data_IF_306712471193
#
_entry.id   IF_306712471193
#
_cell.length_a   1.000
_cell.length_b   1.000
_cell.length_c   1.000
_cell.angle_alpha   90.00
_cell.angle_beta   90.00
_cell.angle_gamma   90.00
#
_symmetry.space_group_name_H-M   'P 1'
#
loop_
_entity.id
_entity.type
_entity.pdbx_description
1 polymer ?
#
# COMPACT_ATOMS: atom_id res chain seq x y z
N UNK A 1 1.79 -43.07 -24.57
CA UNK A 1 2.74 -41.92 -25.23
C UNK A 1 2.50 -40.41 -24.87
N UNK A 2 1.44 -39.95 -24.54
CA UNK A 2 1.31 -38.27 -24.58
C UNK A 2 1.25 -38.24 -22.70
N UNK A 3 1.06 -38.90 -22.16
CA UNK A 3 1.09 -38.77 -20.40
C UNK A 3 2.56 -38.54 -19.71
N UNK A 4 3.62 -38.71 -20.72
CA UNK A 4 5.06 -38.88 -19.87
C UNK A 4 5.70 -37.49 -20.16
N UNK A 5 5.46 -37.00 -21.48
CA UNK A 5 5.48 -35.61 -21.62
C UNK A 5 5.05 -34.57 -20.52
N UNK A 6 3.68 -35.14 -20.21
CA UNK A 6 3.28 -33.79 -19.46
C UNK A 6 4.14 -33.97 -17.82
N UNK A 7 4.41 -34.94 -17.39
CA UNK A 7 5.48 -35.09 -16.16
C UNK A 7 6.22 -34.30 -16.40
N UNK A 8 7.07 -34.79 -18.16
CA UNK A 8 8.51 -33.79 -18.05
C UNK A 8 8.27 -32.32 -18.31
N UNK A 9 7.48 -31.72 -18.92
CA UNK A 9 6.91 -30.58 -18.78
C UNK A 9 6.83 -29.74 -16.95
N UNK A 10 5.92 -30.65 -16.49
CA UNK A 10 6.10 -30.52 -14.81
C UNK A 10 7.37 -30.00 -14.30
N UNK A 11 8.83 -30.81 -14.75
CA UNK A 11 9.25 -31.31 -13.95
C UNK A 11 10.52 -30.10 -14.32
N UNK A 12 10.17 -29.18 -15.50
CA UNK A 12 11.42 -28.28 -15.44
C UNK A 12 11.44 -26.97 -14.95
N UNK A 13 9.90 -26.45 -14.58
CA UNK A 13 9.80 -24.79 -14.03
C UNK A 13 9.69 -25.28 -12.54
N UNK A 14 11.03 -25.83 -12.15
CA UNK A 14 11.10 -25.60 -11.05
C UNK A 14 10.84 -23.91 -10.24
N UNK A 15 9.71 -24.09 -9.52
CA UNK A 15 9.33 -22.73 -8.93
C UNK A 15 10.30 -21.99 -7.88
N UNK A 16 11.35 -22.55 -7.65
CA UNK A 16 12.52 -22.55 -6.54
C UNK A 16 13.63 -21.24 -7.73
N UNK A 17 13.15 -22.00 -8.89
CA UNK A 17 14.69 -21.17 -10.10
C UNK A 17 14.13 -19.64 -9.97
N UNK A 18 12.76 -19.51 -10.24
CA UNK A 18 12.47 -18.38 -10.11
C UNK A 18 12.73 -16.66 -9.46
N UNK A 19 12.84 -17.67 -8.13
CA UNK A 19 13.42 -16.65 -6.80
C UNK A 19 14.94 -16.17 -7.11
N UNK A 20 15.69 -17.29 -7.34
CA UNK A 20 17.27 -17.62 -8.07
C UNK A 20 17.73 -16.72 -9.14
N UNK A 21 16.49 -16.79 -9.94
CA UNK A 21 17.06 -16.22 -11.43
C UNK A 21 16.55 -14.62 -11.58
N UNK A 22 15.54 -14.53 -11.06
CA UNK A 22 15.30 -13.10 -10.90
C UNK A 22 14.84 -11.99 -10.08
N UNK A 23 16.63 -11.52 -9.57
CA UNK A 23 17.07 -10.62 -8.41
C UNK A 23 15.27 -9.09 -8.14
N UNK A 24 15.03 -9.22 -9.36
CA UNK A 24 14.26 -8.12 -9.49
C UNK A 24 12.28 -8.54 -9.07
N UNK A 25 12.30 -9.82 -9.05
CA UNK A 25 11.01 -10.34 -8.81
C UNK A 25 11.31 -10.67 -6.95
N UNK A 26 11.99 -11.03 -6.59
CA UNK A 26 12.49 -11.34 -5.43
C UNK A 26 12.54 -10.20 -4.41
N UNK A 27 13.06 -9.28 -5.02
CA UNK A 27 13.28 -7.85 -4.31
C UNK A 27 12.02 -7.27 -3.90
N UNK A 28 11.01 -7.39 -5.01
CA UNK A 28 9.95 -7.00 -5.10
C UNK A 28 8.87 -7.61 -4.19
N UNK A 29 9.14 -9.11 -4.13
CA UNK A 29 7.98 -9.70 -3.43
C UNK A 29 8.74 -9.56 -1.70
N UNK A 30 9.74 -9.38 -1.31
CA UNK A 30 10.24 -8.84 -0.26
C UNK A 30 9.25 -7.56 0.31
N UNK A 31 9.73 -6.78 -1.13
CA UNK A 31 9.81 -5.37 -0.79
C UNK A 31 7.71 -5.23 -0.43
N UNK A 32 6.83 -6.03 -0.81
CA UNK A 32 5.85 -5.90 -0.74
C UNK A 32 5.24 -6.66 -0.17
N UNK A 33 5.79 -7.93 0.64
CA UNK A 33 5.39 -7.95 2.03
C UNK A 33 5.67 -7.18 3.45
N UNK A 34 6.77 -6.56 3.24
CA UNK A 34 6.49 -5.47 4.67
C UNK A 34 5.81 -4.32 4.14
N UNK A 35 5.86 -4.10 3.03
CA UNK A 35 4.79 -3.15 2.93
C UNK A 35 3.15 -2.90 3.11
N UNK A 36 2.62 -4.30 2.61
CA UNK A 36 1.39 -4.95 2.85
C UNK A 36 0.80 -5.08 4.42
N UNK A 37 2.41 -5.69 5.59
CA UNK A 37 2.56 -5.77 6.39
C UNK A 37 2.29 -4.50 7.67
N UNK A 38 3.30 -3.59 6.89
CA UNK A 38 2.93 -2.31 7.29
C UNK A 38 1.81 -1.45 7.73
N UNK A 39 0.87 -2.02 6.23
CA UNK A 39 -0.16 -1.51 5.73
C UNK A 39 -1.22 -1.76 6.60
N UNK A 40 -1.39 -3.47 6.91
CA UNK A 40 -2.26 -3.78 7.70
C UNK A 40 -2.20 -3.23 9.48
N UNK A 41 -0.88 -3.51 9.69
CA UNK A 41 -0.89 -2.77 11.28
C UNK A 41 -1.38 -1.32 11.27
N UNK A 42 -1.24 -0.44 10.57
CA UNK A 42 -1.84 0.98 10.15
C UNK A 42 -3.52 0.99 10.32
N UNK A 43 -3.95 0.08 9.04
CA UNK A 43 -5.24 -0.26 8.95
C UNK A 43 -6.26 -0.50 10.74
N UNK A 44 -5.52 -0.88 11.40
CA UNK A 44 -6.22 -1.41 12.94
C UNK A 44 -5.79 -0.28 13.54
N UNK A 45 -4.28 0.10 13.79
CA UNK A 45 -3.74 1.37 14.63
C UNK A 45 -4.69 2.53 14.36
N UNK A 46 -4.03 3.16 13.26
CA UNK A 46 -4.91 4.09 13.02
C UNK A 46 -6.24 4.88 13.69
N UNK A 47 -7.57 4.22 13.48
CA UNK A 47 -8.48 4.53 14.26
C UNK A 47 -8.66 4.17 15.68
N UNK A 48 -7.50 3.87 16.09
CA UNK A 48 -7.54 3.47 17.47
C UNK A 48 -6.74 4.96 17.98
N UNK A 49 -5.69 5.07 17.59
CA UNK A 49 -4.92 6.81 17.60
C UNK A 49 -6.32 7.97 17.69
N UNK A 50 -6.85 7.10 16.25
CA UNK A 50 -7.85 9.16 16.12
C UNK A 50 -8.42 8.62 17.56
N UNK A 51 -9.32 7.77 17.91
CA UNK A 51 -10.32 7.22 18.84
C UNK A 51 -9.39 8.26 20.21
N UNK A 52 -8.31 7.58 20.39
CA UNK A 52 -7.48 7.80 22.17
C UNK A 52 -7.32 9.35 21.61
N UNK A 53 -6.85 10.16 20.90
CA UNK A 53 -6.79 11.73 20.56
C UNK A 53 -7.86 12.23 20.74
N UNK A 54 -8.98 11.55 20.18
CA UNK A 54 -10.17 12.94 19.58
C UNK A 54 -10.94 12.97 20.79
N UNK A 55 -11.21 11.44 21.32
CA UNK A 55 -11.95 11.18 22.38
C UNK A 55 -13.70 11.04 21.50
N UNK A 56 -13.69 11.16 20.55
CA UNK A 56 -14.63 11.25 19.44
C UNK A 56 -14.88 10.05 18.40
N UNK A 57 -15.88 9.41 18.49
CA UNK A 57 -16.07 8.52 17.74
C UNK A 57 -16.07 8.97 15.74
N UNK A 58 -17.31 10.67 16.34
CA UNK A 58 -17.47 10.96 14.85
C UNK A 58 -16.48 11.50 14.73
N UNK A 59 -15.46 12.17 15.16
CA UNK A 59 -14.10 12.56 14.52
C UNK A 59 -13.51 11.48 14.06
N UNK A 60 -12.95 10.11 14.60
CA UNK A 60 -13.11 8.97 13.92
C UNK A 60 -13.31 8.49 12.76
N UNK A 61 -14.44 8.87 12.33
CA UNK A 61 -15.26 8.37 10.98
C UNK A 61 -14.91 9.84 10.37
N UNK A 62 -14.84 11.05 10.83
CA UNK A 62 -14.46 12.12 9.76
C UNK A 62 -12.95 11.74 8.81
N UNK A 63 -12.11 11.52 10.09
CA UNK A 63 -10.37 11.18 9.23
C UNK A 63 -10.47 10.15 8.57
N UNK A 64 -11.48 9.12 8.70
CA UNK A 64 -11.63 7.79 7.61
C UNK A 64 -12.03 8.21 6.09
N UNK A 65 -13.48 9.07 6.60
CA UNK A 65 -13.88 10.01 5.06
C UNK A 65 -13.03 10.53 4.45
N UNK A 66 -12.08 11.45 4.96
CA UNK A 66 -10.87 12.32 4.67
C UNK A 66 -9.91 11.22 3.77
N UNK A 67 -9.48 9.85 4.05
CA UNK A 67 -8.67 9.11 4.03
C UNK A 67 -10.09 8.39 2.54
N UNK A 68 -10.74 8.26 2.91
CA UNK A 68 -11.54 7.41 1.65
C UNK A 68 -12.36 8.25 0.72
N UNK A 69 -12.58 9.41 0.34
CA UNK A 69 -12.64 10.64 -0.56
C UNK A 69 -12.19 10.85 -0.93
N UNK A 70 -10.60 11.49 -1.40
CA UNK A 70 -9.87 11.36 -2.71
C UNK A 70 -9.30 9.89 -3.31
N UNK A 71 -9.72 8.61 -2.39
CA UNK A 71 -9.21 7.72 -3.01
C UNK A 71 -10.52 7.45 -4.24
N UNK A 72 -11.45 7.11 -3.40
CA UNK A 72 -12.98 7.03 -4.71
C UNK A 72 -13.11 7.81 -5.74
N UNK A 73 -12.50 9.03 -5.38
CA UNK A 73 -13.04 9.91 -6.59
C UNK A 73 -11.85 9.58 -7.87
N UNK A 74 -10.56 9.43 -6.95
CA UNK A 74 -9.33 9.42 -7.99
C UNK A 74 -9.43 8.25 -8.46
N UNK A 75 -9.89 6.65 -8.17
CA UNK A 75 -9.45 5.41 -8.49
C UNK A 75 -9.38 5.24 -10.16
N UNK A 76 -11.06 6.03 -10.44
CA UNK A 76 -11.50 5.40 -12.06
C UNK A 76 -10.60 6.30 -12.85
N UNK A 77 -9.59 8.03 -12.38
CA UNK A 77 -8.44 8.17 -13.07
C UNK A 77 -6.88 7.58 -13.00
N UNK A 78 -6.63 7.04 -12.11
CA UNK A 78 -5.31 6.62 -11.85
C UNK A 78 -5.52 5.24 -12.17
N UNK A 79 -6.24 4.59 -12.40
CA UNK A 79 -6.66 3.03 -13.46
C UNK A 79 -5.82 3.52 -14.66
N UNK A 80 -6.65 4.61 -15.82
CA UNK A 80 -6.31 4.74 -17.31
C UNK A 80 -4.72 5.30 -16.90
N UNK A 81 -4.43 6.08 -15.94
CA UNK A 81 -3.21 6.72 -15.80
C UNK A 81 -2.21 5.52 -15.48
N UNK A 82 -2.36 4.53 -14.57
CA UNK A 82 -1.41 3.69 -14.34
C UNK A 82 -1.05 2.81 -15.45
N UNK A 83 -2.38 2.39 -16.11
CA UNK A 83 -2.04 1.55 -17.30
C UNK A 83 -0.81 1.90 -18.28
N UNK A 84 -0.95 3.17 -18.26
CA UNK A 84 0.13 3.55 -19.53
C UNK A 84 1.39 4.05 -18.56
N UNK A 85 1.92 3.44 -18.05
CA UNK A 85 2.88 3.91 -16.93
C UNK A 85 3.72 2.61 -16.65
N UNK A 86 4.90 2.52 -15.79
CA UNK A 86 5.37 1.74 -15.15
C UNK A 86 4.86 1.20 -13.88
N UNK A 87 3.90 0.22 -13.77
CA UNK A 87 3.44 -0.11 -12.53
C UNK A 87 3.99 -0.53 -11.13
N UNK A 88 5.42 -1.23 -11.17
CA UNK A 88 6.13 -1.28 -10.27
C UNK A 88 6.77 -0.06 -10.33
N UNK A 89 7.34 1.22 -10.47
CA UNK A 89 8.24 2.74 -10.60
C UNK A 89 6.51 3.25 -9.41
N UNK A 90 5.17 3.47 -9.89
CA UNK A 90 4.61 3.48 -9.44
C UNK A 90 4.05 3.34 -7.66
N UNK A 91 4.45 1.86 -7.73
CA UNK A 91 4.01 0.95 -6.06
C UNK A 91 5.72 1.66 -5.62
N UNK A 92 6.72 1.38 -6.12
CA UNK A 92 8.11 1.82 -5.38
C UNK A 92 7.88 3.51 -4.25
N UNK A 93 7.27 4.34 -5.66
CA UNK A 93 7.16 5.75 -5.52
C UNK A 93 6.35 5.79 -4.21
N UNK A 94 5.13 5.22 -4.67
CA UNK A 94 3.88 5.59 -3.36
C UNK A 94 4.20 5.05 -1.58
N UNK A 95 5.01 3.76 -2.12
CA UNK A 95 5.18 3.16 -0.65
C UNK A 95 6.52 4.34 0.09
N UNK A 96 7.13 4.54 -0.98
CA UNK A 96 8.40 5.58 -0.33
C UNK A 96 7.54 6.87 0.05
N UNK A 97 6.29 7.32 -0.30
CA UNK A 97 5.76 8.57 0.15
C UNK A 97 4.72 8.51 1.56
N UNK A 98 4.37 6.97 1.34
CA UNK A 98 3.81 6.57 2.61
C UNK A 98 4.31 5.92 3.92
N UNK A 99 5.68 5.71 3.26
CA UNK A 99 6.55 5.82 4.58
C UNK A 99 6.77 6.66 5.09
N UNK A 100 7.36 8.03 4.67
CA UNK A 100 7.66 9.50 5.07
C UNK A 100 6.91 9.85 5.66
N UNK A 101 5.22 9.85 5.15
CA UNK A 101 4.23 9.73 5.77
C UNK A 101 3.84 9.84 6.82
N UNK A 102 3.82 8.15 7.22
CA UNK A 102 3.62 7.54 8.42
C UNK A 102 5.36 7.95 9.61
N UNK A 103 6.17 7.99 9.10
CA UNK A 103 7.29 8.61 9.81
C UNK A 103 6.75 10.06 10.39
N UNK A 104 6.37 11.01 9.87
CA UNK A 104 6.00 12.40 10.39
C UNK A 104 5.08 11.81 11.26
N UNK A 105 4.12 10.53 11.02
CA UNK A 105 2.76 10.93 11.91
C UNK A 105 3.14 10.28 13.17
N UNK A 106 4.32 9.16 13.13
CA UNK A 106 4.84 8.65 14.40
C UNK A 106 5.63 9.39 14.94
N UNK A 107 6.26 10.78 14.45
CA UNK A 107 7.47 11.47 15.28
C UNK A 107 6.11 12.66 16.09
N UNK A 108 5.08 13.23 15.28
CA UNK A 108 3.98 13.61 16.12
C UNK A 108 3.33 13.11 17.21
N UNK A 109 3.49 11.74 17.11
CA UNK A 109 2.66 11.12 18.38
C UNK A 109 4.01 10.94 19.21
N UNK A 110 5.23 10.44 19.24
CA UNK A 110 6.09 10.22 20.51
C UNK A 110 6.33 12.04 20.42
N UNK A 111 6.06 13.10 19.39
CA UNK A 111 6.49 14.21 20.58
C UNK A 111 5.61 14.79 21.22
N UNK A 112 4.10 14.10 21.50
CA UNK A 112 3.26 14.61 21.81
C UNK A 112 2.29 15.77 20.95
N UNK A 113 2.67 16.23 20.18
CA UNK A 113 2.50 17.04 19.19
C UNK A 113 1.47 16.86 18.21
N UNK A 114 0.68 15.90 18.31
CA UNK A 114 -0.61 15.28 17.31
C UNK A 114 -1.45 16.14 17.30
N UNK A 115 -1.97 16.65 16.17
CA UNK A 115 -2.78 17.35 16.20
C UNK A 115 -3.59 17.20 15.31
N UNK A 116 -5.31 16.92 15.09
CA UNK A 116 -6.38 16.70 13.55
C UNK A 116 -5.98 17.14 12.72
N UNK A 117 -5.48 18.07 12.76
CA UNK A 117 -4.95 18.82 11.46
C UNK A 117 -4.14 18.31 10.53
N UNK A 118 -2.91 18.28 11.18
CA UNK A 118 -2.10 17.01 10.72
C UNK A 118 -2.63 15.70 10.48
N UNK A 119 -3.13 15.16 11.10
CA UNK A 119 -3.72 13.92 10.55
C UNK A 119 -5.10 13.92 9.69
N UNK A 120 -5.59 14.73 9.41
CA UNK A 120 -6.52 15.21 8.32
C UNK A 120 -5.87 15.38 6.53
N UNK A 121 -4.44 15.96 6.94
CA UNK A 121 -3.43 16.45 5.62
C UNK A 121 -3.14 14.84 5.46
N UNK A 122 -2.22 14.30 6.56
CA UNK A 122 -1.49 12.68 6.13
C UNK A 122 -2.56 12.12 5.59
N UNK A 123 -3.92 11.95 6.10
CA UNK A 123 -5.01 11.04 5.26
C UNK A 123 -5.71 11.26 4.16
N UNK A 124 -5.71 12.37 4.15
CA UNK A 124 -5.80 13.11 2.56
C UNK A 124 -4.72 12.62 1.77
N UNK A 125 -3.96 12.64 1.81
CA UNK A 125 -2.59 12.18 0.87
C UNK A 125 -2.39 11.07 0.59
N UNK A 126 -2.95 10.31 1.93
CA UNK A 126 -2.58 8.37 1.81
C UNK A 126 -3.79 8.02 0.79
N UNK A 127 -4.93 9.03 0.97
CA UNK A 127 -6.12 8.25 -0.01
C UNK A 127 -6.24 8.62 -1.38
N UNK A 128 -5.02 9.53 -1.49
CA UNK A 128 -4.71 9.75 -3.11
C UNK A 128 -3.54 8.93 -3.33
N UNK A 129 -2.46 9.27 -3.04
CA UNK A 129 -1.52 7.73 -3.04
C UNK A 129 -2.22 6.14 -3.11
N UNK A 130 -3.26 5.98 -2.05
CA UNK A 130 -3.49 4.32 -2.64
C UNK A 130 -4.35 4.40 -3.65
N UNK A 131 -5.03 5.40 -4.19
CA UNK A 131 -5.69 5.62 -5.37
C UNK A 131 -4.73 5.01 -6.45
N UNK A 132 -3.54 5.17 -6.61
CA UNK A 132 -2.53 4.79 -7.84
C UNK A 132 -1.91 3.52 -7.79
N UNK A 133 -2.19 3.18 -6.27
CA UNK A 133 -1.19 2.33 -5.57
C UNK A 133 -2.02 0.72 -5.92
N UNK A 134 -3.44 0.56 -5.73
CA UNK A 134 -4.29 -0.57 -5.88
C UNK A 134 -4.41 -1.10 -7.35
N UNK A 135 -4.67 -0.18 -8.30
CA UNK A 135 -4.65 -0.51 -10.04
C UNK A 135 -3.23 -1.08 -10.22
N UNK A 136 -1.98 -0.11 -9.85
CA UNK A 136 -0.96 -0.80 -10.10
C UNK A 136 -0.55 -1.85 -9.35
N UNK A 137 -0.45 -2.03 -8.25
CA UNK A 137 -0.82 -3.28 -7.49
C UNK A 137 -1.32 -4.99 -7.97
N UNK A 138 -2.64 -4.57 -8.62
CA UNK A 138 -3.62 -5.86 -9.55
C UNK A 138 -3.42 -5.80 -10.65
N UNK A 139 -2.30 -5.35 -11.51
CA UNK A 139 -1.76 -5.15 -12.76
C UNK A 139 -0.39 -5.52 -12.89
N UNK A 140 0.18 -6.10 -12.13
CA UNK A 140 1.60 -6.35 -11.94
C UNK A 140 1.02 -8.49 -11.86
#
# INVERSE_FOLDING_TARGET
MGLLQTKQMLREVSYLQIFRKSRHFTALLFGQIFSLFGSSITNVILPIVVLQVSKSTAMMGTVMAIYMLPFVILLPFSGVLVDKMNKVKIMFVVDIVRFFLMMILASFAILDQLNMIYLFIIMFIMGTMDSFFQPAYSAV
#
